data_IF_368555554781
#
_entry.id   IF_368555554781
#
_cell.length_a   1.000
_cell.length_b   1.000
_cell.length_c   1.000
_cell.angle_alpha   90.00
_cell.angle_beta   90.00
_cell.angle_gamma   90.00
#
_symmetry.space_group_name_H-M   'P 1'
#
loop_
_entity.id
_entity.type
_entity.pdbx_description
1 polymer ?
#
# COMPACT_ATOMS: atom_id res chain seq x y z
N UNK A 1 2.71 -10.79 4.39
CA UNK A 1 1.83 -10.21 4.58
C UNK A 1 1.78 -8.55 4.47
N UNK A 2 0.40 -8.32 3.92
CA UNK A 2 0.35 -6.57 3.50
C UNK A 2 -0.26 -5.82 4.81
N UNK A 3 -0.06 -4.46 4.44
CA UNK A 3 -0.64 -3.47 5.49
C UNK A 3 -0.07 -2.03 4.64
N UNK A 4 -1.55 -1.64 4.79
CA UNK A 4 -1.83 -0.18 4.38
C UNK A 4 -2.24 1.17 5.32
N UNK A 5 -1.57 2.32 5.21
CA UNK A 5 -1.80 3.47 6.31
C UNK A 5 -1.48 4.30 5.37
N UNK A 6 -2.07 5.91 6.13
CA UNK A 6 -0.86 7.02 6.06
C UNK A 6 0.32 6.93 6.67
N UNK A 7 1.43 6.90 5.62
CA UNK A 7 2.75 6.76 6.28
C UNK A 7 3.55 7.52 7.10
N UNK A 8 3.25 8.48 8.24
CA UNK A 8 3.67 9.47 8.35
C UNK A 8 3.52 9.07 9.66
N UNK A 9 3.62 10.33 10.90
CA UNK A 9 3.92 10.00 12.44
C UNK A 9 2.57 11.39 12.45
N UNK A 10 2.51 12.11 11.63
CA UNK A 10 1.05 13.43 11.65
C UNK A 10 0.39 13.14 10.37
N UNK A 11 -0.86 14.02 10.68
CA UNK A 11 -1.65 14.26 9.69
C UNK A 11 -2.15 12.86 8.97
N UNK A 12 -3.06 12.17 8.05
CA UNK A 12 -3.17 11.46 7.48
C UNK A 12 -2.94 11.92 6.06
N UNK A 13 -1.55 11.55 5.51
CA UNK A 13 -1.05 11.75 4.24
C UNK A 13 -0.13 10.46 3.51
N UNK A 14 0.23 10.17 2.06
CA UNK A 14 1.30 9.33 1.91
C UNK A 14 0.91 7.92 2.23
N UNK A 15 -0.43 7.73 1.97
CA UNK A 15 -1.25 6.38 1.82
C UNK A 15 -0.01 5.35 1.12
N UNK A 16 0.15 4.03 1.59
CA UNK A 16 1.49 4.01 1.32
C UNK A 16 0.71 2.32 1.36
N UNK A 17 1.31 1.11 0.94
CA UNK A 17 1.07 0.01 0.96
C UNK A 17 2.14 -0.70 0.77
N UNK A 18 2.69 -1.71 2.16
CA UNK A 18 3.57 -2.02 2.26
C UNK A 18 3.75 -3.71 2.84
N UNK A 19 4.83 -4.24 2.39
CA UNK A 19 4.85 -5.83 2.29
C UNK A 19 5.93 -6.24 3.43
N UNK A 20 5.38 -7.45 4.22
CA UNK A 20 6.67 -8.11 4.94
C UNK A 20 6.62 -9.62 4.50
N UNK A 21 7.66 -10.40 4.86
CA UNK A 21 8.12 -11.47 4.32
C UNK A 21 8.41 -12.29 5.27
N UNK A 22 8.60 -11.48 6.35
CA UNK A 22 9.20 -12.42 7.65
C UNK A 22 7.91 -12.82 8.98
N UNK A 23 6.24 -12.10 8.14
CA UNK A 23 5.33 -12.35 9.37
C UNK A 23 5.33 -11.09 9.92
N UNK A 24 5.73 -10.22 9.72
CA UNK A 24 5.21 -8.50 10.32
C UNK A 24 6.41 -8.36 11.19
N UNK A 25 7.91 -9.04 11.27
CA UNK A 25 8.67 -8.33 12.16
C UNK A 25 9.24 -7.05 11.48
N UNK A 26 9.96 -7.16 10.06
CA UNK A 26 10.34 -5.82 9.32
C UNK A 26 9.32 -5.84 8.36
N UNK A 27 9.54 -4.47 7.97
CA UNK A 27 8.80 -3.93 6.59
C UNK A 27 9.53 -3.22 6.04
N UNK A 28 10.81 -3.77 5.26
CA UNK A 28 11.94 -2.42 4.68
C UNK A 28 11.41 -1.93 3.58
N UNK A 29 11.67 -0.42 3.59
CA UNK A 29 11.47 0.28 2.49
C UNK A 29 11.39 -0.12 1.18
N UNK A 30 12.25 -0.65 0.24
CA UNK A 30 12.16 -1.90 -0.99
C UNK A 30 10.90 -2.50 -1.28
N UNK A 31 9.82 -2.84 -0.01
CA UNK A 31 8.81 -3.10 -0.32
C UNK A 31 7.77 -2.62 -0.05
N UNK A 32 7.54 -1.39 -0.31
CA UNK A 32 6.73 -0.30 -0.20
C UNK A 32 6.54 0.51 -1.21
N UNK A 33 5.00 1.00 -1.74
CA UNK A 33 4.62 1.98 -2.94
C UNK A 33 3.53 2.60 -2.48
N UNK A 34 4.09 3.61 -2.21
CA UNK A 34 3.25 5.54 -1.90
C UNK A 34 2.38 5.15 -3.18
N UNK A 35 0.90 5.45 -2.80
CA UNK A 35 -0.16 5.63 -3.98
C UNK A 35 -0.70 6.64 -3.78
N UNK A 36 -0.51 7.61 -2.81
CA UNK A 36 -1.22 8.87 -2.41
C UNK A 36 -0.30 10.11 -1.55
N UNK A 37 0.18 10.86 -2.45
CA UNK A 37 1.12 11.75 -1.33
C UNK A 37 0.06 12.47 -0.75
N UNK A 38 -0.79 13.24 -0.93
CA UNK A 38 -1.35 14.37 -0.41
C UNK A 38 -2.85 14.25 0.62
N UNK A 39 -2.68 14.83 1.52
CA UNK A 39 -3.92 14.61 2.33
C UNK A 39 -5.34 13.85 2.17
N UNK A 40 -5.82 13.43 3.13
CA UNK A 40 -6.71 12.44 2.61
C UNK A 40 -7.67 11.77 3.99
N UNK A 41 -8.79 11.27 4.39
CA UNK A 41 -9.21 10.44 5.46
C UNK A 41 -8.92 9.84 5.94
N UNK A 42 -7.85 9.42 5.60
CA UNK A 42 -6.92 8.00 5.61
C UNK A 42 -7.15 7.02 5.60
N UNK A 43 -8.28 6.10 5.86
CA UNK A 43 -8.47 4.80 5.57
C UNK A 43 -8.45 4.36 4.58
N UNK A 44 -8.23 2.63 5.20
CA UNK A 44 -8.08 1.91 3.63
C UNK A 44 -7.83 0.39 4.15
N UNK A 45 -8.86 -0.56 3.19
CA UNK A 45 -9.45 -1.73 3.08
C UNK A 45 -7.88 -2.33 1.99
N UNK A 46 -7.45 -3.80 2.16
CA UNK A 46 -6.42 -4.45 1.40
C UNK A 46 -7.77 -5.72 0.99
N UNK A 47 -7.47 -6.21 -0.36
CA UNK A 47 -7.73 -7.68 -0.92
C UNK A 47 -7.11 -8.17 -1.30
N UNK A 48 -6.65 -9.20 -1.73
CA UNK A 48 -6.07 -10.13 -2.73
C UNK A 48 -7.30 -10.64 -4.46
N UNK A 49 -6.88 -9.66 -5.37
CA UNK A 49 -7.78 -9.84 -6.35
C UNK A 49 -7.42 -11.50 -6.65
N UNK A 50 -6.23 -11.36 -7.35
CA UNK A 50 -5.90 -12.99 -8.14
C UNK A 50 -4.65 -13.14 -6.97
N UNK A 51 -3.62 -14.15 -7.76
CA UNK A 51 -2.73 -14.34 -7.43
C UNK A 51 -1.58 -13.66 -7.63
N UNK A 52 -1.41 -12.14 -8.46
CA UNK A 52 -0.44 -11.82 -8.61
C UNK A 52 -0.24 -10.50 -8.35
N UNK A 53 -2.14 -9.65 -7.85
CA UNK A 53 -2.43 -8.45 -8.07
C UNK A 53 -3.36 -8.27 -6.75
N UNK A 54 -2.88 -7.33 -5.80
CA UNK A 54 -3.59 -6.39 -4.43
C UNK A 54 -4.71 -5.44 -4.99
N UNK A 55 -5.41 -5.65 -4.12
CA UNK A 55 -6.63 -5.00 -4.50
C UNK A 55 -6.54 -3.70 -3.28
N UNK A 56 -6.78 -2.15 -3.38
CA UNK A 56 -6.84 -1.38 -2.37
C UNK A 56 -7.99 -0.42 -2.34
N UNK A 57 -8.89 -0.52 -1.22
CA UNK A 57 -9.81 0.49 -1.38
C UNK A 57 -9.88 1.70 0.03
N UNK A 58 -9.81 2.53 -0.54
CA UNK A 58 -9.05 3.98 0.61
C UNK A 58 -10.02 5.40 0.33
N UNK A 59 -9.85 5.74 0.45
CA UNK A 59 -10.23 7.53 1.09
C UNK A 59 -9.26 8.61 0.96
N UNK A 60 -9.29 8.60 -0.25
CA UNK A 60 -7.49 9.55 -1.29
C UNK A 60 -8.51 10.94 -1.32
N UNK A 61 -6.68 11.44 -2.08
CA UNK A 61 -7.10 13.40 -1.91
C UNK A 61 -8.28 13.43 -3.36
N UNK A 62 -8.24 12.71 -4.30
CA UNK A 62 -9.11 12.94 -5.46
C UNK A 62 -10.19 12.49 -6.14
N UNK A 63 -10.59 11.02 -4.63
CA UNK A 63 -11.91 10.83 -4.56
C UNK A 63 -12.46 9.83 -3.26
N UNK A 64 -13.41 10.59 -2.64
CA UNK A 64 -13.41 9.77 -1.14
C UNK A 64 -13.76 8.18 -1.01
N UNK A 65 -13.61 7.61 -2.37
CA UNK A 65 -13.82 6.18 -2.50
C UNK A 65 -12.53 5.83 -3.76
N UNK A 66 -11.62 5.62 -3.47
CA UNK A 66 -10.29 5.06 -4.67
C UNK A 66 -10.17 4.03 -4.62
N UNK A 67 -10.41 3.31 -5.77
CA UNK A 67 -9.80 1.77 -6.02
C UNK A 67 -8.78 1.57 -7.12
N UNK A 68 -7.91 0.98 -6.56
CA UNK A 68 -6.48 0.80 -7.39
C UNK A 68 -6.13 -0.79 -6.83
N UNK A 69 -5.66 -1.02 -8.20
CA UNK A 69 -5.20 -2.63 -7.93
C UNK A 69 -3.76 -2.60 -8.56
N UNK A 70 -2.34 -3.02 -7.92
CA UNK A 70 -1.33 -3.08 -7.41
C UNK A 70 -0.53 -4.78 -7.61
N UNK A 71 -0.06 -4.58 -8.77
CA UNK A 71 1.06 -5.97 -8.56
C UNK A 71 2.17 -6.68 -7.78
N UNK A 72 1.89 -7.49 -7.38
CA UNK A 72 2.86 -8.05 -5.90
C UNK A 72 3.79 -7.28 -6.26
N UNK A 73 4.42 -8.08 -7.69
CA UNK A 73 6.16 -7.32 -8.10
C UNK A 73 6.27 -5.88 -8.11
N UNK A 74 5.48 -5.23 -8.13
CA UNK A 74 5.75 -3.92 -7.79
C UNK A 74 5.89 -3.22 -6.38
N UNK A 75 5.37 -4.24 -5.85
CA UNK A 75 5.76 -4.17 -4.39
C UNK A 75 6.84 -4.60 -3.83
N UNK A 76 6.91 -6.02 -4.52
CA UNK A 76 8.08 -6.90 -3.97
C UNK A 76 8.88 -6.55 -5.00
N UNK A 77 10.19 -6.57 -5.82
CA UNK A 77 10.78 -6.41 -6.47
C UNK A 77 11.68 -7.38 -6.70
N UNK A 78 11.35 -8.32 -6.68
CA UNK A 78 12.26 -9.79 -7.12
C UNK A 78 13.76 -9.34 -7.55
N UNK A 79 14.47 -10.16 -7.00
CA UNK A 79 16.36 -9.53 -7.45
C UNK A 79 16.22 -9.23 -9.20
N UNK A 80 16.58 -8.26 -9.15
CA UNK A 80 17.03 -7.86 -10.93
C UNK A 80 17.97 -8.99 -11.21
N UNK A 81 17.44 -9.89 -12.29
CA UNK A 81 18.25 -10.51 -13.29
C UNK A 81 18.94 -9.67 -13.90
#
# INVERSE_FOLDING_TARGET
MLFSNPNTTEGRHHITIKASLDGGLSFPEEYQVLLDEDPGWGYSCLTVIDKETVGILYESSVAHMTFQAVKLRDIIKGPRQ
#
